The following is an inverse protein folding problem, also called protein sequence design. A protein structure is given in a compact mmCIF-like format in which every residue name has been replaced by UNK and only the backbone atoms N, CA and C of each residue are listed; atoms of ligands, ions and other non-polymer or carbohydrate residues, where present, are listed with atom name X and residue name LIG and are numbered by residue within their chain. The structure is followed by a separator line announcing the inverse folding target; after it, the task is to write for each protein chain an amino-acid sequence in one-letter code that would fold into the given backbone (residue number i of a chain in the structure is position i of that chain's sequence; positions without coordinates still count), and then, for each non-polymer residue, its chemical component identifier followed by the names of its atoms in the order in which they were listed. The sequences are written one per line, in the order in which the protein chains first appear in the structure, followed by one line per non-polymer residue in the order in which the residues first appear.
data_IF_209813204750
#
_entry.id   IF_209813204750
#
_cell.length_a   1.000
_cell.length_b   1.000
_cell.length_c   1.000
_cell.angle_alpha   90.00
_cell.angle_beta   90.00
_cell.angle_gamma   90.00
#
_symmetry.space_group_name_H-M   'P 1'
#
loop_
_entity.id
_entity.type
_entity.pdbx_description
1 polymer ?
#
# COMPACT_ATOMS: atom_id res chain seq x y z
N UNK A 1 1.62 3.09 -16.27
CA UNK A 1 2.24 2.43 -15.20
C UNK A 1 1.71 1.20 -15.03
N UNK A 2 2.40 0.44 -15.02
CA UNK A 2 2.09 -1.64 -14.34
C UNK A 2 1.92 -1.68 -13.30
N UNK A 3 0.55 -1.29 -12.43
CA UNK A 3 0.81 -1.56 -11.18
C UNK A 3 0.95 -3.10 -11.00
N UNK A 4 0.93 -4.08 -11.24
CA UNK A 4 1.21 -5.12 -11.15
C UNK A 4 2.24 -5.13 -11.55
N UNK A 5 3.21 -4.96 -12.16
CA UNK A 5 4.36 -5.53 -12.10
C UNK A 5 5.06 -4.55 -11.21
N UNK A 6 5.07 -3.23 -10.84
CA UNK A 6 5.23 -2.33 -9.92
C UNK A 6 5.11 -3.16 -8.43
N UNK A 7 3.44 -4.12 -8.17
CA UNK A 7 3.81 -4.86 -6.72
C UNK A 7 4.48 -5.58 -6.77
N UNK A 8 5.05 -6.90 -7.85
CA UNK A 8 5.43 -7.51 -7.93
C UNK A 8 7.16 -7.62 -7.90
N UNK A 9 7.65 -6.39 -8.14
CA UNK A 9 8.83 -5.11 -7.94
C UNK A 9 9.29 -5.31 -6.60
N UNK A 10 8.00 -4.48 -5.67
CA UNK A 10 7.89 -4.08 -4.36
C UNK A 10 7.82 -5.66 -3.39
N UNK A 11 7.50 -6.57 -4.05
CA UNK A 11 7.39 -7.87 -3.02
C UNK A 11 8.68 -8.14 -2.92
N UNK A 12 9.47 -8.46 -4.08
CA UNK A 12 10.64 -9.00 -4.12
C UNK A 12 11.68 -7.86 -3.04
N UNK A 13 11.74 -6.69 -3.39
CA UNK A 13 12.36 -5.62 -2.59
C UNK A 13 12.20 -5.49 -1.54
N UNK A 14 11.25 -5.36 -0.55
CA UNK A 14 10.42 -5.24 0.50
C UNK A 14 10.26 -6.62 0.87
N UNK A 15 9.85 -7.60 0.83
CA UNK A 15 9.03 -8.37 0.81
C UNK A 15 7.51 -8.44 1.41
N UNK A 16 7.04 -9.56 1.11
CA UNK A 16 4.96 -9.13 1.78
C UNK A 16 4.67 -10.45 2.51
N UNK A 17 4.06 -9.83 3.54
CA UNK A 17 3.47 -10.36 4.41
C UNK A 17 2.22 -10.88 4.70
N UNK A 18 1.78 -12.03 5.06
CA UNK A 18 0.50 -12.18 4.81
C UNK A 18 0.04 -12.39 6.53
N UNK A 19 0.27 -11.52 7.15
CA UNK A 19 -0.21 -11.06 8.26
C UNK A 19 0.19 -9.92 8.77
N UNK A 20 -0.03 -9.41 10.24
CA UNK A 20 -0.22 -8.17 10.83
C UNK A 20 1.00 -8.19 12.21
N UNK A 21 2.18 -7.58 11.56
CA UNK A 21 3.04 -6.97 12.42
C UNK A 21 3.56 -6.00 12.75
N UNK A 22 4.48 -5.73 13.15
CA UNK A 22 4.99 -4.05 13.65
C UNK A 22 5.59 -4.03 13.14
N UNK A 23 5.91 -2.79 12.44
CA UNK A 23 6.73 -2.07 11.25
C UNK A 23 8.01 -1.68 12.32
N UNK A 24 8.99 -1.39 12.22
CA UNK A 24 10.14 -0.60 12.48
C UNK A 24 9.25 0.65 14.02
N UNK A 25 8.77 1.21 13.44
CA UNK A 25 7.97 2.18 14.27
C UNK A 25 7.03 1.71 15.41
N UNK A 26 7.06 0.61 15.68
CA UNK A 26 5.66 -0.35 16.28
C UNK A 26 4.16 -0.39 15.97
N UNK A 27 4.03 0.39 14.28
CA UNK A 27 2.63 0.17 14.13
C UNK A 27 2.00 -0.44 13.39
N UNK A 28 0.96 -1.57 13.49
CA UNK A 28 0.60 -2.17 12.48
C UNK A 28 0.43 -2.33 11.26
N UNK A 29 1.28 -3.45 10.75
CA UNK A 29 1.42 -2.97 9.52
C UNK A 29 1.05 -4.74 8.77
N UNK A 30 0.71 -5.24 7.56
CA UNK A 30 0.72 -5.94 6.39
C UNK A 30 1.01 -5.61 5.07
N UNK A 31 1.02 -6.99 4.50
CA UNK A 31 1.13 -6.90 3.00
C UNK A 31 2.48 -5.94 2.58
N UNK A 32 2.84 -5.31 1.80
CA UNK A 32 3.72 -4.69 1.10
C UNK A 32 3.39 -3.45 2.31
N UNK A 33 3.72 -3.56 3.48
CA UNK A 33 3.81 -2.13 3.98
C UNK A 33 2.85 -1.41 4.33
N UNK A 34 1.24 -1.82 4.34
CA UNK A 34 0.49 -1.17 4.07
C UNK A 34 0.22 -0.93 5.55
N UNK A 35 0.24 0.09 6.34
CA UNK A 35 0.05 0.41 7.58
C UNK A 35 -1.87 0.21 7.71
N UNK A 36 -2.02 -0.23 8.77
CA UNK A 36 -3.47 -0.59 9.11
C UNK A 36 -3.82 0.54 9.45
N UNK A 37 -5.10 1.38 8.92
CA UNK A 37 -5.63 2.47 9.34
C UNK A 37 -6.90 2.02 9.98
N UNK A 38 -7.60 3.21 10.82
CA UNK A 38 -8.78 2.71 11.57
C UNK A 38 -9.92 2.50 10.56
N UNK A 39 -9.93 2.83 9.40
CA UNK A 39 -10.84 2.61 8.40
C UNK A 39 -11.04 1.13 8.08
N UNK A 40 -9.51 0.73 8.10
CA UNK A 40 -9.45 -0.91 7.36
C UNK A 40 -10.02 -2.16 8.32
N UNK A 41 -10.58 -2.83 7.72
CA UNK A 41 -10.91 -4.14 8.12
C UNK A 41 -10.60 -4.64 9.54
N UNK A 42 -9.03 -4.61 9.19
CA UNK A 42 -7.57 -5.01 10.10
C UNK A 42 -7.78 -4.23 11.26
N UNK A 43 -8.25 -3.24 11.77
CA UNK A 43 -8.37 -2.30 12.88
C UNK A 43 -8.51 -2.37 13.50
N UNK A 44 -7.60 -2.80 15.01
CA UNK A 44 -7.85 -3.54 16.47
C UNK A 44 -7.34 -4.70 16.03
N UNK A 45 -7.04 -5.73 15.19
CA UNK A 45 -6.67 -7.12 14.86
C UNK A 45 -5.66 -7.26 15.91
N UNK A 46 -5.12 -8.13 16.33
CA UNK A 46 -3.80 -8.40 17.09
C UNK A 46 -2.64 -8.65 16.00
N UNK A 47 -1.67 -8.88 16.45
CA UNK A 47 -0.48 -9.11 16.04
C UNK A 47 -0.47 -10.97 15.40
N UNK A 48 0.02 -11.28 13.92
CA UNK A 48 -0.02 -12.04 13.78
C UNK A 48 -1.43 -12.75 13.56
N UNK A 49 -2.21 -11.97 13.04
CA UNK A 49 -3.57 -12.19 12.41
C UNK A 49 -3.11 -12.30 11.01
N UNK A 50 -3.92 -13.26 10.65
CA UNK A 50 -3.32 -14.02 9.11
C UNK A 50 -4.61 -13.21 8.27
N UNK A 51 -3.78 -12.39 7.18
CA UNK A 51 -4.43 -11.62 6.21
C UNK A 51 -4.07 -12.28 4.44
N UNK A 52 -4.92 -12.48 4.15
CA UNK A 52 -5.24 -13.28 2.73
C UNK A 52 -4.56 -12.57 1.68
N UNK A 53 -3.90 -13.33 0.80
CA UNK A 53 -3.13 -12.11 -0.65
C UNK A 53 -4.09 -11.91 -1.03
N UNK A 54 -5.30 -12.11 -1.52
CA UNK A 54 -6.48 -11.08 -2.01
C UNK A 54 -6.25 -9.61 -1.30
N UNK A 55 -5.97 -9.35 0.37
CA UNK A 55 -6.66 -8.32 1.02
C UNK A 55 -5.21 -7.72 0.98
N UNK A 56 -3.91 -8.28 0.58
CA UNK A 56 -3.01 -7.46 0.54
C UNK A 56 -3.02 -7.12 -0.84
N UNK A 57 -3.02 -7.23 -1.70
CA UNK A 57 -3.15 -6.76 -3.04
C UNK A 57 -4.24 -5.82 -2.86
N UNK A 58 -5.84 -5.97 -2.41
CA UNK A 58 -6.22 -5.10 -2.57
C UNK A 58 -5.99 -3.73 -1.77
N UNK A 59 -5.33 -3.64 -0.53
CA UNK A 59 -4.60 -2.54 0.40
C UNK A 59 -3.43 -2.26 -0.35
N UNK A 60 -2.52 -2.71 -1.20
CA UNK A 60 -1.46 -2.16 -2.25
C UNK A 60 -2.09 -1.59 -2.77
N UNK A 61 -3.43 -2.06 -3.92
CA UNK A 61 -3.99 -0.94 -5.07
C UNK A 61 -4.61 0.46 -3.90
N UNK A 62 -5.06 0.27 -3.35
CA UNK A 62 -5.68 1.06 -2.47
C UNK A 62 -4.52 2.12 -2.28
N UNK A 63 -3.40 1.85 -1.52
CA UNK A 63 -2.36 2.71 -1.06
C UNK A 63 -1.83 3.34 -2.48
N UNK A 64 -1.44 2.19 -3.98
CA UNK A 64 -1.01 3.11 -4.92
C UNK A 64 -2.20 4.15 -5.83
N UNK A 65 -3.53 3.90 -5.64
CA UNK A 65 -4.60 4.78 -5.67
C UNK A 65 -4.58 6.13 -5.18
N UNK A 66 -4.15 6.04 -3.56
CA UNK A 66 -3.91 7.26 -2.67
C UNK A 66 -2.60 7.94 -3.39
N UNK A 67 -1.70 7.40 -3.96
CA UNK A 67 -0.49 8.17 -4.36
C UNK A 67 -0.84 9.18 -5.65
N UNK A 68 -1.55 8.22 -6.53
CA UNK A 68 -1.89 8.50 -7.88
C UNK A 68 -2.76 9.54 -7.52
N UNK A 69 -3.63 9.46 -6.76
CA UNK A 69 -4.57 10.84 -6.44
C UNK A 69 -3.93 12.38 -6.59
N UNK A 70 -3.21 12.28 -5.41
CA UNK A 70 -2.19 13.19 -4.71
C UNK A 70 -1.24 13.90 -5.74
N UNK A 71 -0.42 12.79 -6.54
CA UNK A 71 0.41 13.25 -7.51
C UNK A 71 -0.39 13.65 -9.17
N UNK A 72 -1.96 13.13 -9.19
CA UNK A 72 -2.82 13.72 -10.35
C UNK A 72 -3.09 15.05 -9.92
N UNK A 73 -3.56 15.28 -8.99
CA UNK A 73 -3.82 16.42 -8.04
C UNK A 73 -3.06 17.80 -8.43
N UNK A 74 -1.48 17.24 -7.63
CA UNK A 74 -0.55 18.32 -8.09
C UNK A 74 -0.16 18.74 -9.59
N UNK A 75 -0.45 17.26 -10.19
CA UNK A 75 -0.59 17.79 -11.92
C UNK A 75 -1.20 18.27 -12.49
N UNK A 76 -2.29 19.18 -11.91
CA UNK A 76 -2.99 19.85 -12.50
C UNK A 76 -2.60 21.33 -12.22
N UNK A 77 -1.59 21.24 -10.88
CA UNK A 77 -1.52 22.35 -10.82
C UNK A 77 -0.18 22.83 -11.69
N UNK A 78 0.63 22.50 -12.33
CA UNK A 78 1.74 22.46 -12.63
C UNK A 78 1.67 21.65 -14.36
N UNK A 79 0.48 22.09 -15.24
CA UNK A 79 0.39 21.25 -16.63
C UNK A 79 1.39 21.01 -17.18
N UNK A 80 2.59 21.98 -17.16
CA UNK A 80 3.57 21.91 -18.55
C UNK A 80 4.65 20.55 -18.23
N UNK A 81 4.37 20.11 -16.90
CA UNK A 81 5.62 19.09 -16.99
C UNK A 81 4.23 17.77 -17.53
N UNK A 82 3.62 17.84 -17.90
CA UNK A 82 2.43 16.36 -18.22
C UNK A 82 3.13 16.57 -19.20
N UNK A 83 3.59 17.36 -20.24
CA UNK A 83 3.04 17.41 -21.69
C UNK A 83 4.14 16.88 -21.82
N UNK A 84 5.23 16.49 -21.31
CA UNK A 84 6.80 16.53 -21.63
C UNK A 84 7.02 15.00 -22.04
#
# INVERSE_FOLDING_TARGET
MNIEQLRKELEVDEGVKYEIYNDHLGYPTFGIGHLVRDTDPEAGAALGTPVSEDRVIEAFNQDVETVLSAVSYTHLTLPTIVSV
#
